data_IF_482883407658
#
_entry.id   IF_482883407658
#
_cell.length_a   1.000
_cell.length_b   1.000
_cell.length_c   1.000
_cell.angle_alpha   90.00
_cell.angle_beta   90.00
_cell.angle_gamma   90.00
#
_symmetry.space_group_name_H-M   'P 1'
#
loop_
_entity.id
_entity.type
_entity.pdbx_description
1 polymer ?
#
# COMPACT_ATOMS: atom_id res chain seq x y z
N UNK A 1 27.98 3.83 64.98
CA UNK A 1 27.59 2.65 63.71
C UNK A 1 26.65 4.00 63.37
N UNK A 2 26.72 4.70 62.59
CA UNK A 2 26.01 5.30 61.57
C UNK A 2 25.58 5.20 60.07
N UNK A 3 24.51 3.99 59.94
CA UNK A 3 24.45 3.94 58.64
C UNK A 3 24.00 4.50 57.42
N UNK A 4 24.86 5.27 57.12
CA UNK A 4 24.01 6.10 55.54
C UNK A 4 23.22 5.48 54.54
N UNK A 5 22.10 5.13 54.56
CA UNK A 5 21.92 4.95 52.83
C UNK A 5 21.70 5.39 52.13
N UNK A 6 22.65 5.18 50.89
CA UNK A 6 22.63 5.75 49.55
C UNK A 6 21.82 5.41 49.16
N UNK A 7 20.57 6.45 48.44
CA UNK A 7 19.92 6.43 47.95
C UNK A 7 20.11 6.12 46.46
N UNK A 8 20.22 5.05 45.73
CA UNK A 8 20.70 5.08 44.41
C UNK A 8 19.12 5.57 43.39
N UNK A 9 19.73 6.73 42.82
CA UNK A 9 18.11 6.74 41.72
C UNK A 9 18.60 6.56 40.20
N UNK A 10 17.57 5.29 39.90
CA UNK A 10 18.07 5.05 38.92
C UNK A 10 16.92 5.28 37.98
N UNK A 11 17.70 6.72 37.32
CA UNK A 11 17.25 7.22 36.24
C UNK A 11 16.84 6.23 35.43
N UNK A 12 15.62 5.82 34.94
CA UNK A 12 14.83 5.08 33.59
C UNK A 12 14.86 6.24 32.27
N UNK A 13 16.22 5.70 31.68
CA UNK A 13 15.54 6.60 30.09
C UNK A 13 15.06 6.03 29.42
N UNK A 14 13.35 6.55 29.48
CA UNK A 14 12.50 5.98 28.82
C UNK A 14 13.50 6.74 27.62
N UNK A 15 13.89 4.99 26.72
CA UNK A 15 14.03 5.34 25.00
C UNK A 15 12.94 5.69 24.36
N UNK A 16 12.75 6.86 24.03
CA UNK A 16 11.63 6.84 23.17
C UNK A 16 11.71 6.02 22.09
N UNK A 17 10.46 5.20 21.95
CA UNK A 17 10.40 4.18 20.95
C UNK A 17 10.44 4.88 19.49
N UNK A 18 11.62 4.83 18.64
CA UNK A 18 11.53 5.63 17.11
C UNK A 18 11.52 4.35 16.44
N UNK A 19 10.36 4.40 15.82
CA UNK A 19 10.13 3.80 14.75
C UNK A 19 10.35 4.06 13.02
N UNK A 20 11.47 3.29 12.36
CA UNK A 20 11.69 3.23 11.42
C UNK A 20 11.14 3.27 10.06
N UNK A 21 11.05 3.95 9.80
CA UNK A 21 9.96 4.49 8.45
C UNK A 21 10.90 4.74 6.79
N UNK A 22 10.49 3.96 5.80
CA UNK A 22 10.58 4.23 4.64
C UNK A 22 9.91 5.00 3.45
N UNK A 23 10.23 5.73 2.66
CA UNK A 23 9.22 6.12 2.04
C UNK A 23 9.73 5.97 0.37
N UNK A 24 8.90 5.46 -0.18
CA UNK A 24 8.41 5.82 -2.15
C UNK A 24 8.34 6.92 -2.58
N UNK A 25 8.53 7.03 -3.79
CA UNK A 25 8.63 8.61 -4.28
C UNK A 25 7.92 8.45 -6.01
N UNK A 26 7.05 9.19 -6.39
CA UNK A 26 6.83 9.38 -7.73
C UNK A 26 8.57 10.26 -8.72
N UNK A 27 8.23 11.28 -7.93
CA UNK A 27 9.36 12.13 -8.22
C UNK A 27 10.17 12.53 -6.71
N UNK A 28 12.08 12.41 -7.03
CA UNK A 28 12.90 12.59 -6.55
C UNK A 28 14.20 11.78 -6.94
N UNK A 29 14.64 12.39 -5.67
CA UNK A 29 16.54 11.25 -5.82
C UNK A 29 16.45 9.55 -5.52
N UNK A 30 15.29 9.10 -4.96
CA UNK A 30 15.09 7.99 -4.83
C UNK A 30 13.87 7.50 -3.71
N UNK A 31 14.61 6.57 -2.81
CA UNK A 31 14.15 6.29 -1.33
C UNK A 31 14.48 6.80 -0.14
N UNK A 32 13.24 7.36 0.46
CA UNK A 32 13.85 8.59 1.70
C UNK A 32 13.42 7.27 3.07
N UNK A 33 14.56 7.92 4.17
CA UNK A 33 14.14 6.98 5.14
C UNK A 33 14.17 8.17 6.21
N UNK A 34 13.21 7.92 7.65
CA UNK A 34 12.88 8.92 8.75
C UNK A 34 13.16 8.20 10.22
N UNK A 35 12.81 8.26 11.33
CA UNK A 35 12.46 7.70 12.07
C UNK A 35 11.56 8.18 12.91
N UNK A 36 10.38 8.01 13.58
CA UNK A 36 8.97 8.34 14.15
C UNK A 36 9.15 8.32 15.53
N UNK A 37 9.11 9.12 16.06
CA UNK A 37 9.19 8.85 17.69
C UNK A 37 7.64 8.97 18.25
N UNK A 38 7.78 7.78 18.45
CA UNK A 38 6.23 7.23 18.78
C UNK A 38 5.58 7.89 20.13
N UNK A 39 6.02 8.30 21.01
CA UNK A 39 5.67 9.49 22.03
C UNK A 39 5.44 11.10 21.77
N UNK A 40 5.96 11.21 20.74
CA UNK A 40 5.54 13.05 20.48
C UNK A 40 5.22 13.02 18.90
N UNK A 41 5.25 11.66 18.41
CA UNK A 41 4.58 11.86 17.01
C UNK A 41 5.70 12.60 15.86
N UNK A 42 6.86 13.05 16.50
CA UNK A 42 8.03 13.97 15.51
C UNK A 42 8.60 12.87 14.61
N UNK A 43 8.98 13.20 13.25
CA UNK A 43 9.47 13.05 12.41
C UNK A 43 11.26 13.48 12.52
N UNK A 44 12.59 12.82 12.51
CA UNK A 44 13.15 13.36 12.31
C UNK A 44 14.09 13.38 10.85
N UNK A 45 14.82 14.34 10.74
CA UNK A 45 15.43 15.13 8.97
C UNK A 45 15.04 13.64 7.85
N UNK A 46 14.29 13.96 6.83
CA UNK A 46 14.66 13.23 5.75
C UNK A 46 15.92 13.35 5.15
N UNK A 47 16.15 11.03 5.42
CA UNK A 47 17.31 11.21 4.97
C UNK A 47 17.10 10.12 2.95
N UNK A 48 18.80 10.45 1.96
CA UNK A 48 18.15 9.75 1.20
C UNK A 48 18.80 8.01 1.96
N UNK A 49 18.19 7.19 1.48
CA UNK A 49 18.35 5.64 1.51
C UNK A 49 18.97 5.29 0.60
N UNK A 50 18.41 5.26 -0.45
CA UNK A 50 19.38 4.66 -1.88
C UNK A 50 18.50 5.99 -3.19
N UNK A 51 19.50 6.27 -3.76
CA UNK A 51 19.12 6.80 -5.22
C UNK A 51 18.86 5.47 -6.49
N UNK A 52 17.54 5.88 -7.37
CA UNK A 52 16.89 5.27 -7.66
C UNK A 52 15.94 6.35 -8.31
N UNK A 53 15.65 5.83 -9.36
CA UNK A 53 14.43 6.68 -10.37
C UNK A 53 12.85 6.22 -9.70
N UNK A 54 12.14 7.07 -9.35
CA UNK A 54 10.90 6.81 -9.06
C UNK A 54 10.74 5.32 -8.52
N UNK A 55 11.31 4.78 -7.46
CA UNK A 55 10.48 4.12 -6.24
C UNK A 55 8.94 4.32 -5.92
N UNK A 56 8.15 4.08 -6.78
CA UNK A 56 6.84 4.24 -6.70
C UNK A 56 5.81 3.68 -5.83
N UNK A 57 6.65 2.26 -5.11
CA UNK A 57 5.58 1.77 -4.31
C UNK A 57 6.81 0.77 -3.47
N UNK A 58 6.88 0.30 -2.17
CA UNK A 58 7.93 -0.48 -1.30
C UNK A 58 7.21 -1.26 -0.55
N UNK A 59 8.08 -2.34 -0.52
CA UNK A 59 7.60 -3.10 0.93
C UNK A 59 8.38 -3.70 1.47
N UNK A 60 8.19 -3.98 3.15
CA UNK A 60 9.78 -4.79 3.71
C UNK A 60 9.29 -5.89 4.42
N UNK A 61 10.32 -6.93 4.32
CA UNK A 61 10.46 -8.19 4.85
C UNK A 61 11.19 -7.28 6.27
N UNK A 62 10.57 -7.89 7.27
CA UNK A 62 10.91 -6.84 9.06
C UNK A 62 11.85 -8.17 9.23
N UNK A 63 11.58 -9.46 8.87
CA UNK A 63 11.98 -10.52 9.38
C UNK A 63 13.76 -10.36 8.66
N UNK A 64 13.95 -10.37 7.36
CA UNK A 64 15.09 -9.93 6.85
C UNK A 64 16.13 -9.20 6.83
N UNK A 65 15.15 -8.09 7.28
CA UNK A 65 15.53 -6.33 7.10
C UNK A 65 15.73 -5.98 5.85
N UNK A 66 15.30 -6.35 5.03
CA UNK A 66 15.25 -6.53 3.23
C UNK A 66 13.88 -5.20 2.51
N UNK A 67 14.23 -4.39 1.90
CA UNK A 67 13.40 -3.97 1.31
C UNK A 67 13.07 -4.09 -0.34
N UNK A 68 11.76 -4.43 -0.86
CA UNK A 68 11.61 -4.41 -2.26
C UNK A 68 10.91 -3.33 -2.59
N UNK A 69 11.26 -2.53 -3.81
CA UNK A 69 10.91 -1.64 -4.69
C UNK A 69 10.35 -1.79 -5.67
N UNK A 70 9.02 -1.41 -6.25
CA UNK A 70 8.99 -0.92 -7.96
C UNK A 70 9.92 0.14 -8.12
N UNK A 71 10.23 0.07 -9.74
CA UNK A 71 11.11 0.79 -10.40
C UNK A 71 10.59 1.24 -11.85
N UNK A 72 10.19 2.08 -12.28
CA UNK A 72 9.44 2.52 -13.80
C UNK A 72 10.68 2.52 -14.67
N UNK A 73 12.08 2.27 -14.24
CA UNK A 73 12.99 2.26 -15.71
C UNK A 73 12.91 1.02 -16.15
N UNK A 74 13.10 1.18 -17.46
CA UNK A 74 13.09 0.30 -18.67
C UNK A 74 13.91 -1.08 -18.86
N UNK A 75 13.86 -2.22 -18.36
CA UNK A 75 14.30 -3.49 -18.94
C UNK A 75 13.95 -4.18 -20.14
N UNK A 76 14.32 -3.41 -21.46
CA UNK A 76 13.43 -4.09 -22.42
C UNK A 76 12.32 -3.86 -22.61
N UNK A 77 11.98 -2.51 -22.39
CA UNK A 77 10.63 -2.29 -22.45
C UNK A 77 9.84 -2.81 -20.91
N UNK A 78 9.93 -3.71 -19.88
CA UNK A 78 9.53 -4.20 -18.85
C UNK A 78 9.95 -2.90 -17.69
N UNK A 79 9.56 -2.54 -16.49
CA UNK A 79 9.23 -1.93 -15.54
C UNK A 79 10.31 -3.36 -14.72
N UNK A 80 11.00 -2.57 -13.59
CA UNK A 80 11.61 -3.05 -12.91
C UNK A 80 11.37 -3.27 -11.39
N UNK A 81 11.65 -4.59 -10.64
CA UNK A 81 11.98 -4.84 -9.13
C UNK A 81 13.14 -4.37 -8.80
N UNK A 82 13.37 -3.67 -7.65
CA UNK A 82 14.31 -3.99 -7.07
C UNK A 82 14.78 -4.39 -5.65
N UNK A 83 15.44 -5.35 -5.42
CA UNK A 83 16.01 -5.77 -3.90
C UNK A 83 16.92 -4.86 -3.39
N UNK A 84 16.57 -4.53 -1.72
CA UNK A 84 17.32 -3.73 -1.15
C UNK A 84 17.84 -4.73 0.66
N UNK A 85 18.96 -4.73 0.66
CA UNK A 85 19.60 -4.77 2.13
C UNK A 85 19.05 -3.75 2.79
N UNK A 86 18.69 -3.25 4.00
CA UNK A 86 18.48 -2.11 4.57
C UNK A 86 20.00 -2.26 5.97
N UNK A 87 20.76 -1.43 5.64
CA UNK A 87 21.80 -0.93 6.80
C UNK A 87 21.39 -0.89 8.32
N UNK A 88 21.81 -1.24 9.25
CA UNK A 88 22.05 -0.49 10.46
C UNK A 88 22.03 0.81 10.59
N UNK A 89 22.43 1.76 9.83
CA UNK A 89 22.32 3.55 9.58
C UNK A 89 21.06 3.68 8.80
N UNK A 90 20.00 2.76 8.42
CA UNK A 90 18.97 3.02 7.95
C UNK A 90 19.10 3.29 5.67
N UNK A 91 20.16 3.13 5.63
CA UNK A 91 20.92 3.34 3.78
C UNK A 91 20.13 1.45 3.55
N UNK A 92 20.08 1.85 2.14
CA UNK A 92 19.58 0.55 1.46
C UNK A 92 21.18 0.33 0.20
N UNK A 93 21.52 -0.93 0.37
CA UNK A 93 22.32 -1.41 -0.34
C UNK A 93 22.14 -2.43 -1.22
N UNK A 94 21.92 -2.46 -2.61
CA UNK A 94 20.82 -2.79 -3.78
C UNK A 94 21.66 -3.71 -3.77
N UNK A 95 21.16 -5.31 -3.35
CA UNK A 95 21.31 -6.70 -4.27
C UNK A 95 21.38 -6.83 -5.37
N UNK A 96 19.57 -6.93 -5.93
CA UNK A 96 19.41 -7.15 -7.76
C UNK A 96 18.44 -6.59 -7.84
N UNK A 97 18.25 -6.88 -9.23
CA UNK A 97 17.09 -5.87 -10.35
C UNK A 97 16.59 -7.16 -10.89
N UNK A 98 15.52 -7.49 -11.35
CA UNK A 98 14.91 -8.59 -12.07
C UNK A 98 13.55 -7.43 -12.59
N UNK A 99 13.14 -8.39 -13.70
CA UNK A 99 12.18 -7.58 -14.52
C UNK A 99 11.06 -7.59 -13.94
N UNK A 100 9.82 -6.93 -13.61
CA UNK A 100 8.44 -6.69 -13.76
C UNK A 100 7.57 -7.84 -14.65
N UNK A 101 8.03 -7.73 -16.12
CA UNK A 101 7.74 -8.81 -17.04
C UNK A 101 5.85 -7.74 -17.42
N UNK A 102 6.20 -6.65 -16.94
CA UNK A 102 5.08 -5.55 -17.30
C UNK A 102 5.66 -4.29 -17.40
N UNK A 103 4.82 -3.47 -17.60
CA UNK A 103 4.73 -1.66 -17.21
C UNK A 103 4.71 -1.35 -16.63
N UNK A 104 5.23 -0.46 -15.95
CA UNK A 104 4.75 0.22 -14.79
C UNK A 104 4.51 -0.29 -13.85
N UNK A 105 5.00 -1.39 -13.01
CA UNK A 105 4.91 -1.81 -11.69
C UNK A 105 4.50 -0.72 -10.96
N UNK A 106 3.69 -0.86 -9.99
CA UNK A 106 2.94 -0.17 -9.29
C UNK A 106 2.65 -0.45 -7.64
N UNK A 107 2.51 -1.65 -7.49
CA UNK A 107 2.80 -2.37 -6.16
C UNK A 107 2.70 -3.63 -6.22
N UNK A 108 3.42 -3.92 -4.84
CA UNK A 108 4.20 -5.23 -4.44
C UNK A 108 3.83 -5.74 -3.03
N UNK A 109 3.78 -6.98 -2.98
CA UNK A 109 3.41 -7.71 -1.80
C UNK A 109 4.23 -9.07 -1.11
N UNK A 110 4.93 -9.04 -0.20
CA UNK A 110 5.37 -10.47 -0.15
C UNK A 110 3.97 -11.60 0.74
N UNK A 111 4.44 -12.78 -0.01
CA UNK A 111 3.65 -14.17 0.69
C UNK A 111 3.27 -14.04 2.09
N UNK A 112 2.66 -14.44 2.89
CA UNK A 112 2.45 -14.43 4.29
C UNK A 112 4.19 -15.15 4.94
N UNK A 113 4.55 -15.98 4.46
CA UNK A 113 5.81 -17.09 4.63
C UNK A 113 7.28 -16.24 4.26
N UNK A 114 6.60 -14.81 3.62
CA UNK A 114 8.41 -14.07 3.00
C UNK A 114 8.69 -14.82 2.38
N UNK A 115 8.59 -15.94 1.22
CA UNK A 115 9.40 -16.43 0.35
C UNK A 115 9.10 -16.36 -0.92
N UNK A 116 7.89 -15.66 -1.81
CA UNK A 116 7.13 -15.35 -2.34
C UNK A 116 6.99 -13.50 -2.79
N UNK A 117 7.11 -12.84 -3.60
CA UNK A 117 7.10 -11.46 -3.87
C UNK A 117 6.35 -11.56 -4.86
N UNK A 118 5.03 -10.95 -4.51
CA UNK A 118 4.08 -10.60 -6.27
C UNK A 118 4.43 -9.21 -6.30
N UNK A 119 4.11 -8.51 -7.66
CA UNK A 119 4.29 -7.26 -8.52
C UNK A 119 2.46 -7.05 -9.36
N UNK A 120 1.82 -6.01 -9.01
CA UNK A 120 1.07 -5.67 -9.97
C UNK A 120 1.50 -4.75 -11.07
N UNK A 121 1.34 -4.99 -12.19
CA UNK A 121 1.79 -3.83 -13.25
C UNK A 121 0.38 -3.19 -13.89
N UNK A 122 0.58 -1.72 -13.83
CA UNK A 122 -0.64 -1.16 -14.28
C UNK A 122 -0.90 -1.04 -15.81
N UNK A 123 0.63 -1.16 -16.47
CA UNK A 123 0.01 -0.66 -17.98
C UNK A 123 0.32 0.51 -18.35
N UNK A 124 0.03 0.78 -19.43
CA UNK A 124 0.56 2.14 -20.38
C UNK A 124 -1.08 3.19 -20.10
N UNK A 125 -1.39 3.86 -19.17
CA UNK A 125 -2.72 4.64 -19.68
C UNK A 125 -2.68 5.31 -20.98
N UNK A 126 -3.57 5.04 -21.85
CA UNK A 126 -4.24 6.22 -23.09
C UNK A 126 -2.77 5.75 -24.44
N UNK A 127 -1.77 4.45 -24.41
CA UNK A 127 -1.49 4.56 -25.74
C UNK A 127 -1.92 3.20 -26.55
N UNK A 128 -2.48 3.37 -27.64
CA UNK A 128 -2.96 2.40 -28.42
C UNK A 128 -1.89 1.44 -28.71
N UNK A 129 -1.96 -0.06 -28.16
CA UNK A 129 -1.32 -1.22 -27.77
C UNK A 129 -0.66 -1.18 -29.37
N UNK A 130 0.85 -1.32 -29.44
CA UNK A 130 1.16 -2.10 -30.62
C UNK A 130 1.01 -3.38 -30.36
N UNK A 131 0.58 -4.20 -30.77
CA UNK A 131 0.12 -5.67 -30.01
C UNK A 131 1.19 -5.93 -29.95
N UNK A 132 2.41 -5.73 -30.40
CA UNK A 132 3.51 -6.42 -29.50
C UNK A 132 4.06 -6.33 -28.45
N UNK A 133 3.82 -5.90 -27.48
CA UNK A 133 4.06 -5.37 -26.48
C UNK A 133 3.43 -6.49 -25.28
N UNK A 134 3.34 -7.91 -25.25
CA UNK A 134 2.88 -8.43 -24.02
C UNK A 134 3.48 -7.91 -22.50
N UNK A 135 2.75 -6.92 -22.07
CA UNK A 135 2.79 -6.84 -20.82
C UNK A 135 1.98 -7.67 -19.89
N UNK A 136 2.79 -8.15 -18.42
CA UNK A 136 1.75 -8.88 -17.96
C UNK A 136 1.05 -7.72 -17.07
N UNK A 137 0.22 -8.34 -15.92
CA UNK A 137 -0.77 -7.75 -14.96
C UNK A 137 -0.27 -8.18 -13.57
N UNK A 138 -0.01 -9.12 -13.49
CA UNK A 138 0.88 -10.08 -12.13
C UNK A 138 1.90 -10.80 -12.29
N UNK A 139 3.27 -10.52 -11.53
CA UNK A 139 4.66 -11.58 -11.90
C UNK A 139 4.75 -11.77 -10.31
N UNK A 140 5.31 -13.16 -10.50
CA UNK A 140 5.96 -13.50 -9.24
C UNK A 140 7.46 -14.08 -9.41
N UNK A 141 8.26 -14.18 -7.99
CA UNK A 141 9.24 -14.80 -8.03
C UNK A 141 9.69 -15.15 -6.13
N UNK A 142 10.60 -15.48 -6.26
CA UNK A 142 11.16 -16.47 -5.17
C UNK A 142 12.07 -15.82 -4.40
N UNK A 143 12.08 -15.53 -3.30
CA UNK A 143 12.56 -14.68 -2.36
C UNK A 143 14.00 -15.83 -1.60
N UNK A 144 14.93 -15.53 -2.12
CA UNK A 144 16.31 -16.39 -1.56
C UNK A 144 16.48 -15.60 -0.45
N UNK A 145 17.12 -16.55 0.38
CA UNK A 145 17.59 -16.87 1.60
C UNK A 145 18.25 -15.72 2.42
N UNK A 146 19.24 -15.15 1.00
CA UNK A 146 19.76 -13.56 1.88
C UNK A 146 19.07 -12.94 1.03
N UNK A 147 18.08 -13.08 0.56
CA UNK A 147 17.09 -11.60 0.49
C UNK A 147 17.06 -11.67 -1.09
N UNK A 148 17.66 -11.91 -2.44
CA UNK A 148 18.06 -11.79 -3.36
C UNK A 148 16.80 -12.40 -4.35
N UNK A 149 16.48 -11.67 -5.11
CA UNK A 149 15.17 -12.20 -5.83
C UNK A 149 15.26 -13.15 -7.52
N UNK A 150 14.84 -14.27 -7.24
CA UNK A 150 15.23 -14.94 -8.65
C UNK A 150 14.52 -13.97 -9.90
N UNK A 151 15.47 -14.57 -11.11
CA UNK A 151 14.20 -14.24 -12.36
C UNK A 151 12.74 -14.67 -12.08
N UNK A 152 11.48 -14.14 -12.55
CA UNK A 152 9.97 -14.61 -12.79
C UNK A 152 9.96 -15.66 -12.70
N UNK A 153 9.07 -15.94 -12.04
CA UNK A 153 8.88 -17.23 -12.28
C UNK A 153 7.29 -17.54 -12.84
N UNK A 154 6.32 -16.84 -12.61
CA UNK A 154 4.92 -17.12 -13.47
C UNK A 154 4.66 -15.21 -13.74
N UNK A 155 4.07 -14.91 -14.50
CA UNK A 155 3.57 -13.80 -15.37
C UNK A 155 2.13 -13.86 -16.01
N UNK A 156 1.11 -13.42 -15.74
CA UNK A 156 -0.08 -13.32 -15.88
C UNK A 156 -0.65 -12.16 -16.93
N UNK A 157 -1.42 -12.21 -18.06
CA UNK A 157 -2.04 -11.34 -18.77
C UNK A 157 -3.64 -11.08 -17.75
N UNK A 158 -3.99 -10.18 -17.69
CA UNK A 158 -5.03 -10.04 -17.29
C UNK A 158 -6.10 -9.66 -18.81
N UNK A 159 -7.50 -9.88 -18.94
CA UNK A 159 -7.81 -9.71 -19.56
C UNK A 159 -9.39 -8.95 -19.53
N UNK A 160 -10.49 -8.56 -20.34
CA UNK A 160 -11.08 -7.42 -20.45
C UNK A 160 -11.45 -6.04 -19.59
N UNK A 161 -12.18 -5.67 -19.81
CA UNK A 161 -12.74 -3.85 -19.93
C UNK A 161 -13.66 -3.41 -18.65
N UNK A 162 -14.00 -2.60 -18.43
CA UNK A 162 -14.74 -2.20 -17.84
C UNK A 162 -15.69 -1.23 -18.41
N UNK A 163 -16.44 0.13 -18.01
CA UNK A 163 -17.32 1.15 -18.74
C UNK A 163 -16.90 1.83 -18.69
N UNK A 164 -15.68 2.63 -17.97
CA UNK A 164 -15.25 3.66 -17.72
C UNK A 164 -14.69 4.28 -19.21
N UNK A 165 -15.09 5.14 -19.66
CA UNK A 165 -14.79 5.17 -21.19
C UNK A 165 -13.29 5.63 -21.99
N UNK A 166 -12.55 6.26 -20.72
CA UNK A 166 -11.17 6.30 -20.62
C UNK A 166 -10.07 5.54 -19.64
N UNK A 167 -10.80 5.13 -18.80
CA UNK A 167 -10.00 4.29 -17.61
C UNK A 167 -10.11 2.97 -17.62
N UNK A 168 -11.15 2.57 -18.51
CA UNK A 168 -11.25 0.63 -18.64
C UNK A 168 -11.07 0.38 -19.41
N UNK A 169 -10.68 0.73 -21.12
CA UNK A 169 -11.09 0.42 -21.94
C UNK A 169 -9.74 -1.33 -22.21
N UNK A 170 -8.83 -1.17 -20.93
CA UNK A 170 -7.86 -2.58 -21.23
C UNK A 170 -7.41 -2.69 -19.72
N UNK A 171 -6.99 -3.55 -19.33
CA UNK A 171 -6.63 -4.09 -17.92
C UNK A 171 -5.70 -3.10 -17.19
N UNK A 172 -5.44 -2.59 -16.05
CA UNK A 172 -4.93 -2.28 -15.22
C UNK A 172 -4.85 -3.11 -13.43
N UNK A 173 -4.14 -3.88 -13.73
CA UNK A 173 -3.47 -4.10 -12.66
C UNK A 173 -2.83 -3.59 -11.29
N UNK A 174 -3.64 -2.89 -10.45
CA UNK A 174 -3.19 -1.69 -9.90
C UNK A 174 -2.79 -2.20 -8.20
N UNK A 175 -3.25 -3.20 -7.72
CA UNK A 175 -2.26 -3.91 -6.56
C UNK A 175 -2.76 -5.46 -6.44
N UNK A 176 -1.93 -6.62 -5.63
CA UNK A 176 -1.98 -7.15 -5.24
C UNK A 176 -1.53 -8.13 -3.94
N UNK A 177 -2.66 -8.93 -3.44
CA UNK A 177 -1.98 -9.03 -1.80
C UNK A 177 -2.74 -10.12 -1.72
N UNK A 178 -2.01 -11.22 -1.10
CA UNK A 178 -1.75 -12.59 -0.71
C UNK A 178 -2.96 -12.70 0.13
N UNK A 179 -3.87 -14.13 0.45
CA UNK A 179 -4.46 -14.28 1.41
C UNK A 179 -3.76 -14.74 2.91
N UNK A 180 -3.72 -13.76 4.60
CA UNK A 180 -2.61 -13.76 5.32
C UNK A 180 -2.68 -15.36 6.05
N UNK A 181 -3.75 -16.34 5.14
CA UNK A 181 -3.20 -17.82 5.82
C UNK A 181 -2.75 -18.89 4.80
N UNK A 182 -4.00 -18.51 3.71
CA UNK A 182 -3.87 -19.30 2.58
C UNK A 182 -3.47 -19.25 1.65
N UNK A 183 -3.02 -20.33 0.39
CA UNK A 183 -1.94 -20.47 -0.75
C UNK A 183 -2.60 -19.30 -1.87
N UNK A 184 -3.47 -18.42 -1.75
CA UNK A 184 -3.94 -17.65 -2.51
C UNK A 184 -3.41 -16.31 -2.85
N UNK A 185 -3.97 -15.55 -4.09
CA UNK A 185 -3.68 -14.11 -3.95
C UNK A 185 -4.14 -13.61 -5.12
N UNK A 186 -4.98 -12.35 -4.74
CA UNK A 186 -5.33 -11.34 -5.41
C UNK A 186 -5.73 -10.18 -6.31
N UNK A 187 -5.77 -10.01 -7.35
CA UNK A 187 -5.36 -8.90 -7.96
C UNK A 187 -6.33 -8.08 -8.21
N UNK A 188 -6.50 -6.43 -7.85
CA UNK A 188 -7.33 -5.54 -8.08
C UNK A 188 -7.29 -5.02 -9.32
N UNK A 189 -7.68 -5.34 -10.75
CA UNK A 189 -7.81 -5.13 -12.03
C UNK A 189 -8.37 -3.84 -11.72
N UNK A 190 -8.11 -2.23 -11.81
CA UNK A 190 -8.91 -1.32 -12.28
C UNK A 190 -9.47 -1.26 -13.04
N UNK A 191 -8.94 -1.27 -14.55
CA UNK A 191 -8.56 -1.54 -16.18
C UNK A 191 -10.08 -2.54 -16.09
N UNK A 192 -10.33 -3.71 -15.97
CA UNK A 192 -11.13 -4.76 -16.11
C UNK A 192 -12.25 -5.18 -15.49
N UNK A 193 -11.83 -3.80 -13.94
CA UNK A 193 -13.32 -4.05 -13.58
C UNK A 193 -13.49 -5.31 -12.46
N UNK A 194 -12.74 -6.29 -11.91
CA UNK A 194 -12.50 -7.11 -11.49
C UNK A 194 -11.11 -7.36 -10.72
N UNK A 195 -11.55 -8.42 -9.49
CA UNK A 195 -10.74 -8.67 -9.48
C UNK A 195 -10.23 -10.42 -10.00
N UNK A 196 -8.96 -10.29 -9.74
CA UNK A 196 -8.41 -11.76 -10.63
C UNK A 196 -7.71 -12.21 -9.28
N UNK A 197 -7.98 -13.58 -9.11
CA UNK A 197 -7.29 -14.56 -7.86
C UNK A 197 -6.26 -16.20 -8.43
N UNK A 198 -5.40 -16.19 -7.94
CA UNK A 198 -4.60 -17.32 -8.47
C UNK A 198 -4.20 -18.03 -6.70
N UNK A 199 -4.15 -20.00 -7.24
CA UNK A 199 -3.38 -20.20 -6.19
C UNK A 199 -2.33 -20.48 -6.99
N UNK A 200 -1.31 -19.99 -5.83
CA UNK A 200 0.66 -20.15 -5.93
C UNK A 200 0.60 -20.93 -4.94
N UNK A 201 2.21 -21.61 -5.45
CA UNK A 201 2.48 -22.81 -4.85
C UNK A 201 3.88 -22.29 -4.08
N UNK A 202 3.83 -21.99 -2.37
CA UNK A 202 4.67 -21.04 -1.45
C UNK A 202 6.11 -21.23 -1.41
N UNK A 203 6.37 -22.51 -2.79
CA UNK A 203 7.86 -23.35 -2.81
C UNK A 203 8.64 -22.72 -4.34
N UNK A 204 7.78 -22.69 -4.84
CA UNK A 204 7.88 -22.75 -6.35
C UNK A 204 7.91 -21.31 -6.69
N UNK A 205 7.10 -20.69 -6.40
CA UNK A 205 6.36 -19.14 -6.45
C UNK A 205 5.29 -19.15 -7.90
N UNK A 206 5.32 -20.97 -8.58
CA UNK A 206 4.15 -20.71 -9.79
C UNK A 206 2.93 -20.65 -8.98
N UNK A 207 2.22 -19.48 -10.16
CA UNK A 207 0.50 -19.04 -10.61
C UNK A 207 -0.08 -19.88 -11.39
N UNK A 208 -1.07 -20.89 -10.89
CA UNK A 208 -2.37 -20.94 -11.41
C UNK A 208 -3.27 -20.16 -11.17
N UNK A 209 -4.39 -19.79 -12.49
CA UNK A 209 -5.47 -18.88 -12.37
C UNK A 209 -6.39 -19.81 -11.92
N UNK A 210 -6.99 -18.54 -10.40
CA UNK A 210 -8.30 -19.71 -9.68
C UNK A 210 -9.74 -18.92 -10.72
N UNK A 211 -9.87 -17.50 -10.21
CA UNK A 211 -11.32 -16.85 -11.34
C UNK A 211 -10.74 -15.62 -11.13
N UNK A 212 -11.96 -14.85 -11.96
CA UNK A 212 -12.21 -13.12 -12.22
C UNK A 212 -13.63 -13.13 -11.76
N UNK A 213 -13.71 -12.28 -10.36
CA UNK A 213 -15.01 -11.62 -9.65
C UNK A 213 -14.60 -10.45 -10.15
N UNK A 214 -15.77 -10.03 -11.35
CA UNK A 214 -16.35 -8.72 -11.35
C UNK A 214 -16.59 -8.31 -10.57
N UNK A 215 -16.23 -6.34 -10.42
CA UNK A 215 -17.36 -5.92 -9.15
C UNK A 215 -18.72 -5.40 -9.61
N UNK A 216 -19.65 -5.92 -9.03
CA UNK A 216 -21.10 -5.54 -9.14
C UNK A 216 -21.30 -3.69 -8.95
N UNK A 217 -21.99 -3.31 -10.33
CA UNK A 217 -22.20 -2.34 -10.40
C UNK A 217 -21.99 -1.48 -11.64
N UNK A 218 -20.41 -2.08 -12.25
CA UNK A 218 -19.79 -1.48 -12.98
C UNK A 218 -18.87 -0.32 -12.92
N UNK A 219 -18.50 0.13 -13.41
CA UNK A 219 -17.37 1.31 -13.55
C UNK A 219 -16.68 1.84 -12.39
N UNK A 220 -16.32 0.74 -11.45
CA UNK A 220 -15.78 1.04 -9.83
C UNK A 220 -14.44 1.15 -10.02
N UNK A 221 -13.88 0.41 -10.87
CA UNK A 221 -11.98 0.77 -11.07
C UNK A 221 -11.54 0.36 -9.48
N UNK A 222 -11.40 -0.99 -9.56
CA UNK A 222 -10.96 -1.51 -8.06
C UNK A 222 -9.09 -1.22 -8.01
N UNK A 223 -9.10 -0.99 -7.05
CA UNK A 223 -7.39 -0.02 -6.64
C UNK A 223 -6.35 -0.44 -5.66
N UNK A 224 -6.98 -0.98 -4.59
CA UNK A 224 -6.33 -1.41 -3.35
C UNK A 224 -7.22 -2.54 -2.63
N UNK A 225 -6.42 -3.51 -1.61
CA UNK A 225 -7.42 -4.21 -1.07
C UNK A 225 -6.36 -3.83 0.58
N UNK A 226 -7.64 -4.50 1.31
CA UNK A 226 -6.86 -5.31 2.82
C UNK A 226 -8.01 -6.78 3.34
N UNK A 227 -7.27 -7.23 4.03
CA UNK A 227 -7.64 -8.28 4.18
C UNK A 227 -8.29 -8.40 5.57
N UNK A 228 -9.41 -8.26 6.15
CA UNK A 228 -9.23 -8.38 7.34
C UNK A 228 -8.78 -9.37 8.54
N UNK A 229 -8.44 -9.09 9.63
CA UNK A 229 -7.12 -9.85 9.85
C UNK A 229 -7.54 -11.56 10.64
N UNK A 230 -8.45 -11.50 10.41
CA UNK A 230 -9.01 -12.87 10.19
C UNK A 230 -8.91 -13.76 9.18
N UNK A 231 -8.54 -12.93 7.90
CA UNK A 231 -8.55 -13.56 6.92
C UNK A 231 -9.85 -13.76 6.13
N UNK A 232 -11.50 -13.89 6.77
CA UNK A 232 -12.70 -14.04 5.70
C UNK A 232 -13.24 -12.68 5.32
N UNK A 233 -12.51 -11.80 5.18
CA UNK A 233 -12.90 -10.33 4.94
C UNK A 233 -12.33 -10.00 3.85
N UNK A 234 -12.29 -9.88 2.76
CA UNK A 234 -11.86 -8.71 2.04
C UNK A 234 -12.00 -7.48 1.46
N UNK A 235 -12.01 -6.72 1.92
CA UNK A 235 -12.27 -5.17 1.34
C UNK A 235 -11.50 -4.61 0.44
N UNK A 236 -11.86 -4.30 -0.34
CA UNK A 236 -11.58 -3.33 -1.98
C UNK A 236 -12.13 -1.98 -1.78
N UNK A 237 -11.23 -1.04 -2.36
CA UNK A 237 -11.34 0.40 -2.48
C UNK A 237 -11.35 0.48 -3.76
N UNK A 238 -12.51 1.32 -4.57
CA UNK A 238 -12.70 1.40 -5.55
C UNK A 238 -12.57 2.97 -6.16
N UNK A 239 -11.41 2.88 -6.66
CA UNK A 239 -11.04 4.73 -6.99
C UNK A 239 -11.65 5.60 -8.15
N UNK A 240 -13.03 4.84 -8.98
CA UNK A 240 -13.24 5.54 -9.94
C UNK A 240 -14.60 5.74 -9.43
N UNK A 241 -15.35 5.20 -8.62
CA UNK A 241 -16.72 5.62 -7.84
C UNK A 241 -16.79 5.56 -6.39
N UNK A 242 -15.33 5.96 -5.68
CA UNK A 242 -15.53 6.39 -4.50
C UNK A 242 -16.17 5.10 -3.31
N UNK A 243 -16.15 3.89 -3.55
CA UNK A 243 -16.76 3.10 -2.64
C UNK A 243 -16.01 2.26 -2.47
N UNK A 244 -16.20 1.54 -1.10
CA UNK A 244 -15.57 0.43 -0.13
C UNK A 244 -16.68 -0.66 -0.44
N UNK A 245 -15.99 -1.93 -1.29
CA UNK A 245 -16.85 -3.13 -1.61
C UNK A 245 -15.94 -4.31 -0.56
N UNK A 246 -16.98 -4.78 -0.18
CA UNK A 246 -16.38 -6.18 0.70
C UNK A 246 -17.38 -7.30 0.30
N UNK A 247 -16.49 -8.23 0.45
CA UNK A 247 -16.09 -9.64 0.08
C UNK A 247 -16.28 -10.49 0.98
N UNK A 248 -16.98 -11.78 1.30
CA UNK A 248 -16.57 -12.80 2.18
C UNK A 248 -15.66 -13.45 1.44
N UNK A 249 -14.79 -13.82 1.86
CA UNK A 249 -14.02 -15.27 1.93
C UNK A 249 -14.38 -16.71 1.81
N UNK A 250 -14.77 -17.47 1.09
CA UNK A 250 -15.37 -19.02 1.06
C UNK A 250 -14.22 -19.93 0.81
N UNK A 251 -14.32 -21.30 1.15
CA UNK A 251 -13.43 -22.22 0.78
C UNK A 251 -12.73 -22.59 -0.17
N UNK A 252 -11.57 -22.57 -0.33
CA UNK A 252 -10.84 -22.81 -1.50
C UNK A 252 -10.55 -21.30 -2.00
N UNK A 253 -10.87 -20.36 -1.93
CA UNK A 253 -9.86 -19.18 -2.94
C UNK A 253 -10.69 -18.35 -3.47
N UNK A 254 -12.57 -18.73 -3.24
CA UNK A 254 -12.96 -17.77 -3.72
C UNK A 254 -13.77 -16.59 -3.07
N UNK A 255 -14.05 -15.97 -3.80
CA UNK A 255 -14.81 -14.34 -3.13
C UNK A 255 -16.10 -13.73 -3.50
N UNK A 256 -17.25 -13.77 -2.50
CA UNK A 256 -18.47 -13.63 -2.78
C UNK A 256 -18.95 -11.93 -2.08
N UNK A 257 -19.20 -11.11 -3.05
CA UNK A 257 -19.44 -10.02 -2.89
C UNK A 257 -20.70 -9.72 -1.63
N UNK A 258 -20.42 -8.89 -0.48
CA UNK A 258 -21.19 -9.06 0.51
C UNK A 258 -21.92 -7.40 0.30
N UNK A 259 -21.53 -6.74 -0.01
CA UNK A 259 -21.72 -5.45 0.69
C UNK A 259 -21.30 -3.93 -0.22
N UNK A 260 -21.32 -3.04 -0.27
CA UNK A 260 -20.86 -1.43 -0.91
C UNK A 260 -20.78 -0.61 -0.49
N UNK A 261 -20.03 0.07 0.63
CA UNK A 261 -20.25 1.77 0.86
C UNK A 261 -19.59 2.85 0.43
N UNK A 262 -20.81 3.83 0.40
CA UNK A 262 -20.03 5.14 -0.07
C UNK A 262 -19.02 5.36 0.71
N UNK A 263 -17.71 6.26 -0.10
CA UNK A 263 -16.52 6.76 0.74
C UNK A 263 -16.72 7.99 1.14
N UNK A 264 -17.45 8.91 0.65
CA UNK A 264 -17.95 10.25 0.79
C UNK A 264 -19.57 10.35 1.32
N UNK A 265 -19.34 11.60 2.11
CA UNK A 265 -20.97 11.65 2.39
C UNK A 265 -22.05 12.01 1.51
N UNK A 266 -23.22 11.90 1.56
CA UNK A 266 -23.96 12.03 0.20
C UNK A 266 -24.45 13.82 0.24
N UNK A 267 -24.81 13.83 -0.93
CA UNK A 267 -24.26 15.10 -1.88
C UNK A 267 -23.11 15.26 -2.01
N UNK A 268 -22.16 15.04 -1.46
CA UNK A 268 -20.81 15.46 -1.78
C UNK A 268 -20.56 15.54 -3.78
N UNK A 269 -20.22 16.74 -4.00
CA UNK A 269 -19.29 16.77 -5.29
C UNK A 269 -18.20 16.14 -5.66
N UNK A 270 -18.55 14.71 -6.70
CA UNK A 270 -17.65 13.72 -6.77
C UNK A 270 -16.86 14.22 -7.93
N UNK A 271 -17.08 15.51 -8.58
CA UNK A 271 -16.58 15.41 -9.38
C UNK A 271 -14.66 15.37 -9.31
N UNK A 272 -14.19 14.94 -10.16
CA UNK A 272 -12.43 14.86 -10.26
C UNK A 272 -12.28 14.49 -9.16
N UNK A 273 -12.79 13.62 -8.00
CA UNK A 273 -12.46 12.78 -6.91
C UNK A 273 -12.38 11.72 -7.35
N UNK A 274 -11.13 10.86 -6.41
CA UNK A 274 -10.57 9.81 -6.79
C UNK A 274 -9.78 9.12 -5.44
N UNK A 275 -10.20 7.78 -5.17
CA UNK A 275 -9.66 7.24 -3.75
C UNK A 275 -8.69 6.60 -4.11
N UNK A 276 -7.80 5.98 -3.21
CA UNK A 276 -6.03 5.57 -3.21
C UNK A 276 -6.26 4.84 -2.70
N UNK A 277 -5.56 5.24 -0.80
CA UNK A 277 -5.07 4.02 -0.20
C UNK A 277 -6.33 3.53 0.58
N UNK A 278 -6.11 2.65 1.02
CA UNK A 278 -6.94 1.50 1.77
C UNK A 278 -5.64 1.12 3.62
N UNK A 279 -6.19 1.40 4.70
CA UNK A 279 -5.33 0.64 5.66
C UNK A 279 -6.20 0.05 7.03
N UNK A 280 -5.67 -0.85 7.55
CA UNK A 280 -6.59 -0.99 8.63
C UNK A 280 -5.80 -0.12 9.97
N UNK A 281 -6.59 -0.28 10.97
CA UNK A 281 -6.07 0.14 12.28
C UNK A 281 -5.40 -0.97 12.70
N UNK A 282 -4.64 -1.08 13.44
CA UNK A 282 -3.20 -2.30 14.14
C UNK A 282 -4.64 -2.84 15.00
N UNK A 283 -5.18 -2.53 16.17
CA UNK A 283 -6.11 -2.47 17.07
C UNK A 283 -7.18 -2.64 16.89
N UNK A 284 -7.80 -1.95 16.31
CA UNK A 284 -9.25 -1.42 16.38
C UNK A 284 -10.28 -1.89 14.93
N UNK A 285 -10.98 -1.98 14.92
CA UNK A 285 -11.92 -2.17 13.80
C UNK A 285 -12.15 -0.88 12.94
N UNK A 286 -11.64 -0.74 12.47
CA UNK A 286 -11.17 0.77 11.49
C UNK A 286 -10.77 0.47 10.44
N UNK A 287 -10.90 1.26 9.02
CA UNK A 287 -10.66 1.26 7.95
C UNK A 287 -10.58 2.76 7.75
N UNK A 288 -9.25 2.91 7.30
CA UNK A 288 -8.56 4.24 6.68
C UNK A 288 -9.13 4.10 5.06
N UNK A 289 -9.75 4.95 4.37
CA UNK A 289 -9.60 5.83 2.80
C UNK A 289 -8.56 6.73 2.39
N UNK A 290 -7.75 7.00 1.96
CA UNK A 290 -7.69 8.50 1.46
C UNK A 290 -8.62 8.86 0.15
N UNK A 291 -8.75 9.63 -0.42
CA UNK A 291 -9.55 10.63 -1.27
C UNK A 291 -8.74 11.70 -1.69
N UNK A 292 -8.12 11.85 -3.20
CA UNK A 292 -7.64 12.40 -3.92
C UNK A 292 -8.55 13.30 -4.93
N UNK A 293 -8.12 15.23 -4.51
CA UNK A 293 -8.95 15.98 -5.46
C UNK A 293 -8.29 16.30 -6.62
N UNK A 294 -8.42 15.71 -7.67
CA UNK A 294 -7.97 15.98 -9.17
C UNK A 294 -7.78 17.74 -9.04
N UNK A 295 -8.68 18.09 -9.42
CA UNK A 295 -9.08 19.49 -9.73
C UNK A 295 -8.19 20.03 -8.62
N UNK A 296 -7.45 20.02 -7.25
CA UNK A 296 -7.25 20.78 -6.33
C UNK A 296 -7.71 21.85 -6.27
N UNK A 297 -8.87 21.55 -5.67
CA UNK A 297 -10.06 22.70 -4.82
C UNK A 297 -10.43 22.26 -3.44
N UNK A 298 -8.86 21.74 -2.85
CA UNK A 298 -8.94 21.26 -1.64
C UNK A 298 -9.87 20.39 -0.99
N UNK A 299 -10.17 19.29 -1.67
CA UNK A 299 -11.38 18.47 -1.34
C UNK A 299 -10.74 17.33 -0.90
N UNK A 300 -9.14 16.85 -0.53
CA UNK A 300 -8.52 15.65 -0.45
C UNK A 300 -9.13 15.67 1.35
N UNK A 301 -9.04 14.35 1.21
CA UNK A 301 -9.60 13.61 2.71
C UNK A 301 -9.17 12.23 2.91
N UNK A 302 -8.83 11.84 4.40
CA UNK A 302 -9.67 10.73 4.62
C UNK A 302 -10.58 10.34 5.37
N UNK A 303 -11.37 9.31 4.65
CA UNK A 303 -12.89 8.60 5.46
C UNK A 303 -12.46 7.74 6.11
N UNK A 304 -13.26 7.52 7.09
CA UNK A 304 -13.19 5.89 8.35
C UNK A 304 -14.33 5.30 8.07
N UNK A 305 -14.05 4.33 7.99
CA UNK A 305 -15.11 3.29 8.55
C UNK A 305 -15.06 2.48 9.64
N UNK A 306 -16.32 1.67 10.08
CA UNK A 306 -15.79 0.81 11.36
C UNK A 306 -16.59 -0.66 11.18
N UNK A 307 -15.71 -1.49 11.50
CA UNK A 307 -16.57 -2.98 10.89
C UNK A 307 -17.24 -2.95 12.56
N UNK A 308 -18.15 -3.18 12.67
CA UNK A 308 -18.61 -4.07 13.67
C UNK A 308 -19.94 -4.93 13.45
N UNK A 309 -20.01 -6.35 13.89
CA UNK A 309 -21.06 -7.10 13.55
C UNK A 309 -21.54 -7.33 12.13
N UNK A 310 -20.25 -7.66 11.59
CA UNK A 310 -20.19 -7.94 9.65
C UNK A 310 -21.04 -7.07 8.95
N UNK A 311 -21.07 -5.85 9.63
CA UNK A 311 -21.66 -4.59 8.81
C UNK A 311 -20.48 -3.70 9.00
N UNK A 312 -19.96 -2.75 7.79
CA UNK A 312 -19.08 -1.65 7.33
C UNK A 312 -19.61 -0.75 7.25
N UNK A 313 -19.53 0.57 8.10
CA UNK A 313 -20.00 1.52 7.91
C UNK A 313 -18.89 3.03 7.92
N UNK A 314 -19.51 3.93 7.35
CA UNK A 314 -18.85 5.05 7.14
C UNK A 314 -19.22 6.08 8.57
N UNK A 315 -18.19 6.32 8.96
CA UNK A 315 -18.13 7.06 10.09
C UNK A 315 -17.74 8.56 10.76
N UNK A 316 -16.62 8.69 9.90
CA UNK A 316 -16.08 10.39 9.57
C UNK A 316 -15.73 10.33 8.48
N UNK A 317 -14.95 11.47 8.40
CA UNK A 317 -14.22 11.68 7.36
C UNK A 317 -13.62 13.25 7.18
N UNK A 318 -12.31 13.47 7.50
CA UNK A 318 -11.74 14.81 8.17
C UNK A 318 -11.08 15.14 6.66
N UNK A 319 -10.72 16.68 6.94
CA UNK A 319 -9.90 16.88 5.24
C UNK A 319 -8.21 16.21 5.94
N UNK A 320 -7.24 15.65 4.35
CA UNK A 320 -6.21 15.03 4.63
C UNK A 320 -4.98 15.90 5.25
N UNK A 321 -5.00 17.07 5.30
CA UNK A 321 -4.18 18.27 5.42
C UNK A 321 -3.15 18.12 4.47
N UNK A 322 -2.48 17.85 3.59
CA UNK A 322 -2.14 17.59 2.80
C UNK A 322 -2.77 17.50 0.93
N UNK A 323 -1.88 17.68 -0.15
CA UNK A 323 -2.59 17.74 -1.12
C UNK A 323 -2.41 16.40 -1.96
N UNK A 324 -3.25 15.71 -2.98
CA UNK A 324 -3.09 14.27 -3.40
C UNK A 324 -2.77 13.64 -2.33
N UNK A 325 -3.82 13.03 -1.35
CA UNK A 325 -2.76 11.97 -0.54
C UNK A 325 -3.02 10.43 -0.95
N UNK A 326 -1.79 10.06 -1.90
CA UNK A 326 -1.94 9.17 -2.69
C UNK A 326 -1.99 7.94 -1.88
N UNK A 327 -1.01 8.18 -0.59
CA UNK A 327 -0.49 6.99 0.51
C UNK A 327 -0.60 7.48 1.71
N UNK A 328 -1.09 6.82 2.65
CA UNK A 328 -0.93 7.01 4.38
C UNK A 328 -0.68 5.76 4.83
N UNK A 329 -0.26 5.89 5.94
CA UNK A 329 -0.10 4.83 7.03
C UNK A 329 -0.07 5.43 8.18
N UNK A 330 -0.48 4.04 9.28
CA UNK A 330 -0.74 4.08 10.63
C UNK A 330 0.50 3.48 11.81
N UNK A 331 0.88 4.45 12.08
CA UNK A 331 2.12 3.60 12.98
C UNK A 331 1.76 2.51 13.61
N UNK A 332 2.92 1.68 14.10
CA UNK A 332 2.48 -0.10 14.29
C UNK A 332 2.05 0.26 15.75
N UNK A 333 2.29 1.63 16.87
CA UNK A 333 1.38 1.57 17.91
C UNK A 333 0.37 2.11 17.72
N UNK A 334 -0.92 2.29 16.57
CA UNK A 334 -1.72 2.61 16.60
C UNK A 334 -2.21 4.07 17.37
N UNK A 335 -1.33 4.87 17.22
CA UNK A 335 -1.33 6.45 17.86
C UNK A 335 -0.83 7.62 17.00
N UNK A 336 -0.56 7.11 15.36
CA UNK A 336 -0.09 8.23 14.55
C UNK A 336 -0.67 7.89 13.39
N UNK A 337 -1.21 9.28 12.53
CA UNK A 337 -1.42 8.50 11.20
C UNK A 337 -0.84 9.63 10.33
N UNK A 338 0.65 9.03 9.64
CA UNK A 338 1.28 9.68 8.89
C UNK A 338 0.44 9.61 7.06
N UNK A 339 0.25 10.65 6.50
CA UNK A 339 -0.52 11.31 5.22
C UNK A 339 0.20 11.93 4.45
N UNK A 340 0.76 11.29 3.43
CA UNK A 340 1.82 11.64 2.26
C UNK A 340 1.23 12.54 1.28
N UNK A 341 1.33 13.51 1.27
CA UNK A 341 1.07 14.62 -0.06
C UNK A 341 1.85 14.21 -0.87
N UNK A 342 0.96 14.15 -2.26
CA UNK A 342 2.22 14.16 -3.36
C UNK A 342 2.22 15.10 -4.20
N UNK A 343 1.08 16.25 -4.17
CA UNK A 343 1.50 17.24 -4.79
C UNK A 343 1.79 18.50 -4.16
N UNK A 344 1.71 18.59 -2.57
CA UNK A 344 2.22 19.39 -1.83
C UNK A 344 3.32 18.93 -1.45
N UNK A 345 3.79 17.80 -1.45
CA UNK A 345 5.36 17.48 -0.80
C UNK A 345 5.32 17.67 0.24
N UNK A 346 4.50 17.35 1.30
CA UNK A 346 4.63 17.66 2.69
C UNK A 346 3.77 16.16 3.28
N UNK A 347 4.21 15.73 4.31
CA UNK A 347 3.48 14.79 5.70
C UNK A 347 3.37 15.19 6.72
N UNK A 348 1.54 14.89 6.81
CA UNK A 348 1.07 15.72 7.79
C UNK A 348 0.89 14.32 8.62
N UNK A 349 0.81 14.73 9.86
CA UNK A 349 1.20 13.45 11.27
C UNK A 349 0.05 13.94 12.12
N UNK A 350 -1.10 13.29 12.07
CA UNK A 350 -2.19 13.34 13.48
C UNK A 350 -2.36 12.13 14.51
N UNK A 351 -2.55 13.12 15.46
CA UNK A 351 -2.51 11.79 17.00
C UNK A 351 -4.11 11.17 16.34
N UNK A 352 -4.05 10.01 17.03
CA UNK A 352 -5.28 9.04 17.01
C UNK A 352 -5.30 8.87 19.01
N UNK A 353 -6.95 9.20 18.97
CA UNK A 353 -7.21 8.91 20.08
C UNK A 353 -7.15 7.51 20.27
N UNK A 354 -7.74 6.78 22.01
CA UNK A 354 -7.53 5.57 22.35
C UNK A 354 -8.97 4.65 21.24
N UNK A 355 -9.83 5.37 20.78
CA UNK A 355 -10.40 4.22 19.81
C UNK A 355 -9.79 4.52 18.32
N UNK A 356 -8.72 5.36 17.64
CA UNK A 356 -7.97 5.12 17.07
C UNK A 356 -8.55 6.13 15.99
N UNK A 357 -9.32 7.14 16.75
CA UNK A 357 -9.96 8.46 15.53
C UNK A 357 -9.31 9.40 15.34
N UNK A 358 -8.85 9.78 14.45
CA UNK A 358 -7.99 11.01 14.12
C UNK A 358 -8.36 12.49 14.53
N UNK A 359 -7.92 12.98 15.95
CA UNK A 359 -8.18 14.66 16.49
C UNK A 359 -7.42 15.37 15.98
N UNK A 360 -6.13 15.96 15.99
CA UNK A 360 -5.33 16.66 15.82
C UNK A 360 -4.32 16.71 15.08
N UNK A 361 -4.07 17.62 13.58
CA UNK A 361 -2.88 17.91 13.27
C UNK A 361 -1.81 18.52 13.91
N UNK A 362 -0.44 17.34 14.19
CA UNK A 362 0.35 17.26 15.26
C UNK A 362 1.68 18.11 14.42
N UNK A 363 1.88 17.13 13.37
CA UNK A 363 3.21 18.11 12.90
C UNK A 363 2.54 18.19 11.33
N UNK A 364 4.02 18.80 10.43
CA UNK A 364 3.43 19.20 8.69
C UNK A 364 4.93 19.32 8.62
N UNK A 365 5.64 18.40 7.55
CA UNK A 365 7.15 18.34 7.06
C UNK A 365 7.21 18.23 5.97
N UNK A 366 7.76 19.36 5.71
CA UNK A 366 7.96 19.60 4.10
C UNK A 366 9.00 18.24 3.36
N UNK A 367 8.80 17.96 2.54
CA UNK A 367 9.42 15.77 1.86
C UNK A 367 10.42 16.23 0.71
N UNK A 368 11.67 15.86 0.17
CA UNK A 368 12.55 16.45 -1.05
C UNK A 368 11.76 15.32 -1.89
N UNK A 369 10.11 15.67 -2.02
CA UNK A 369 9.92 15.05 -3.52
C UNK A 369 8.28 14.34 -3.48
N UNK A 370 8.01 14.13 -4.15
CA UNK A 370 6.61 13.80 -4.57
C UNK A 370 6.63 11.97 -3.91
N UNK A 371 6.37 11.98 -2.05
CA UNK A 371 6.04 11.16 -1.04
C UNK A 371 4.93 9.97 -1.99
N UNK A 372 4.73 8.87 -2.05
CA UNK A 372 3.75 7.95 -2.13
C UNK A 372 3.24 6.74 -1.78
N UNK A 373 4.49 6.57 -1.23
CA UNK A 373 4.31 5.19 -0.44
C UNK A 373 5.07 4.91 0.85
N UNK A 374 4.30 4.76 1.85
CA UNK A 374 5.03 4.85 3.13
C UNK A 374 4.94 3.49 4.01
N UNK A 375 6.39 2.65 4.77
CA UNK A 375 6.09 1.45 4.95
C UNK A 375 6.95 1.52 6.87
N UNK A 376 6.54 1.48 7.44
CA UNK A 376 7.29 1.08 8.82
C UNK A 376 8.45 0.25 8.75
N UNK A 377 9.63 0.09 8.97
CA UNK A 377 9.95 -1.22 9.69
C UNK A 377 9.87 -1.33 10.91
N UNK A 378 8.63 -2.27 11.73
CA UNK A 378 8.00 -2.92 12.84
C UNK A 378 9.35 -4.25 13.51
N UNK A 379 9.47 -4.16 14.21
CA UNK A 379 10.62 -5.55 15.35
C UNK A 379 9.94 -6.16 14.79
#
# INVERSE_FOLDING_TARGET
MQIKALLLSFLFILHAQAIQLFIGTAQSDGIYTSQLDASTGELTPFKCAAKIKRPSFITIDTHRKKLYSTNLKTFNQSGEIIAFQIKENDTLTELNRVPSQGINPCHLQLSPNRNVLFTANYGAPGRPIDTSQKSTSITSYRIQSNGHLTAPISAHLHTGSGTHPNRQKEPHAHSVFPHPTDPYVYVADLGADAIFSYHYHPQTATLTPLEKVAIPGGSRGPRHMKWAPNGKTLYLLNELSLTLSVFNYTTQGHLQPTDQIDALPPNTDRDQLTAAEIRLHPTHPLIYVSIRDKADTGRDSITLFRTSNAQTKRIKTIPAHVAFPRNFNIDPTGKWLLIAGQRSRDIAILSLNSDGIPESLCHRYSFPGEPICMEFLDE
#
